data_IF_222256996845
#
_entry.id   IF_222256996845
#
_cell.length_a   1.000
_cell.length_b   1.000
_cell.length_c   1.000
_cell.angle_alpha   90.00
_cell.angle_beta   90.00
_cell.angle_gamma   90.00
#
_symmetry.space_group_name_H-M   'P 1'
#
loop_
_entity.id
_entity.type
_entity.pdbx_description
1 polymer ?
#
# COMPACT_ATOMS: atom_id res chain seq x y z
N UNK A 1 9.85 -12.54 5.40
CA UNK A 1 10.87 -13.66 5.32
C UNK A 1 11.75 -13.13 4.62
N UNK A 2 13.59 -14.10 4.22
CA UNK A 2 14.41 -13.26 4.24
C UNK A 2 15.28 -14.85 3.33
N UNK A 3 16.15 -15.18 2.46
CA UNK A 3 16.75 -16.23 2.76
C UNK A 3 17.73 -16.50 3.62
N UNK A 4 17.80 -18.07 3.32
CA UNK A 4 18.52 -18.56 4.48
C UNK A 4 19.59 -17.79 4.83
N UNK A 5 20.90 -17.22 4.42
CA UNK A 5 21.42 -16.36 4.32
C UNK A 5 21.54 -14.99 4.92
N UNK A 6 20.06 -14.56 5.17
CA UNK A 6 20.46 -12.84 6.02
C UNK A 6 20.12 -11.83 4.54
N UNK A 7 20.35 -12.45 3.96
CA UNK A 7 20.32 -11.64 2.69
C UNK A 7 18.97 -10.90 1.86
N UNK A 8 19.06 -9.51 1.74
CA UNK A 8 18.06 -9.25 0.72
C UNK A 8 17.47 -9.99 -0.37
N UNK A 9 16.66 -9.49 -0.78
CA UNK A 9 15.93 -10.13 -2.14
C UNK A 9 15.84 -9.59 -3.68
N UNK A 10 17.08 -8.67 -3.29
CA UNK A 10 17.50 -7.82 -4.39
C UNK A 10 19.00 -8.60 -5.27
N UNK A 11 19.00 -8.71 -6.75
CA UNK A 11 17.87 -7.77 -7.30
C UNK A 11 16.67 -8.18 -8.41
N UNK A 12 16.19 -9.72 -8.25
CA UNK A 12 15.51 -10.33 -9.18
C UNK A 12 14.38 -10.60 -8.38
N UNK A 13 13.13 -10.28 -8.61
CA UNK A 13 11.70 -10.61 -7.83
C UNK A 13 11.11 -11.51 -8.96
N UNK A 14 11.06 -12.33 -8.22
CA UNK A 14 10.29 -13.48 -9.25
C UNK A 14 9.14 -13.06 -9.91
N UNK A 15 8.98 -13.36 -11.32
CA UNK A 15 7.86 -12.86 -12.10
C UNK A 15 6.53 -13.88 -12.26
N UNK A 16 7.11 -15.41 -11.73
CA UNK A 16 5.88 -15.79 -12.13
C UNK A 16 5.84 -16.86 -10.69
N UNK A 17 4.78 -17.72 -10.65
CA UNK A 17 4.47 -18.38 -8.84
C UNK A 17 5.73 -19.79 -9.09
N UNK A 18 5.89 -19.79 -9.71
CA UNK A 18 6.58 -21.09 -10.37
C UNK A 18 8.35 -20.83 -9.71
N UNK A 19 8.46 -19.86 -9.81
CA UNK A 19 9.59 -19.53 -8.91
C UNK A 19 9.50 -19.11 -7.71
N UNK A 20 8.59 -18.59 -7.17
CA UNK A 20 8.68 -18.07 -5.79
C UNK A 20 8.49 -19.55 -5.05
N UNK A 21 8.21 -20.04 -5.93
CA UNK A 21 7.73 -21.72 -5.03
C UNK A 21 9.36 -22.82 -4.92
N UNK A 22 9.83 -22.79 -6.45
CA UNK A 22 11.24 -23.11 -5.61
C UNK A 22 12.30 -22.58 -4.91
N UNK A 23 11.68 -21.25 -4.34
CA UNK A 23 12.38 -20.33 -3.90
C UNK A 23 12.03 -20.69 -2.30
N UNK A 24 11.17 -21.29 -2.15
CA UNK A 24 10.52 -21.60 -0.28
C UNK A 24 10.91 -22.38 0.28
N UNK A 25 11.89 -23.55 -0.33
CA UNK A 25 13.16 -24.33 0.39
C UNK A 25 14.06 -23.69 1.04
N UNK A 26 14.19 -22.64 0.40
CA UNK A 26 15.51 -21.76 0.54
C UNK A 26 15.12 -20.30 1.70
N UNK A 27 13.89 -20.44 2.16
CA UNK A 27 13.39 -19.52 2.90
C UNK A 27 13.33 -19.73 4.41
N UNK A 28 13.04 -19.21 5.48
CA UNK A 28 13.23 -19.04 6.73
C UNK A 28 12.14 -18.87 7.58
N UNK A 29 11.18 -18.76 8.50
CA UNK A 29 10.83 -18.23 9.24
C UNK A 29 11.35 -17.34 10.29
N UNK A 30 11.25 -16.38 9.95
CA UNK A 30 12.05 -14.94 11.25
C UNK A 30 11.99 -15.28 13.00
N UNK A 31 11.00 -15.85 13.37
CA UNK A 31 9.98 -15.73 14.30
C UNK A 31 8.47 -16.51 14.40
N UNK A 32 8.39 -17.47 15.44
CA UNK A 32 7.25 -17.56 15.80
C UNK A 32 5.98 -16.83 15.19
N UNK A 33 5.14 -17.54 14.59
CA UNK A 33 3.86 -16.82 14.03
C UNK A 33 3.24 -16.55 14.70
N UNK A 34 2.98 -15.38 15.04
CA UNK A 34 1.56 -14.21 15.71
C UNK A 34 2.65 -13.86 16.11
N UNK A 35 3.90 -14.49 17.23
CA UNK A 35 4.96 -13.64 18.18
C UNK A 35 5.35 -12.05 17.67
N UNK A 36 5.38 -11.81 16.53
CA UNK A 36 5.88 -10.45 16.15
C UNK A 36 5.30 -9.63 14.70
N UNK A 37 5.26 -8.69 14.30
CA UNK A 37 5.24 -8.26 13.25
C UNK A 37 6.44 -7.93 12.28
N UNK A 38 6.38 -8.48 10.79
CA UNK A 38 7.62 -8.24 10.37
C UNK A 38 6.98 -8.17 8.76
N UNK A 39 7.15 -7.01 8.42
CA UNK A 39 6.66 -6.93 6.68
C UNK A 39 7.02 -7.84 5.89
N UNK A 40 6.32 -8.34 4.65
CA UNK A 40 6.40 -9.23 4.25
C UNK A 40 5.62 -9.27 2.78
N UNK A 41 5.99 -9.30 1.44
CA UNK A 41 5.82 -8.54 0.20
C UNK A 41 5.17 -9.93 -0.18
N UNK A 42 5.87 -11.04 -0.22
CA UNK A 42 5.65 -12.59 0.00
C UNK A 42 4.23 -12.73 0.19
N UNK A 43 3.88 -12.30 1.44
CA UNK A 43 2.73 -12.86 2.12
C UNK A 43 1.32 -12.79 1.17
N UNK A 44 1.25 -11.67 0.86
CA UNK A 44 0.48 -10.71 -0.05
C UNK A 44 0.28 -11.95 -1.70
N UNK A 45 1.45 -11.98 -1.75
CA UNK A 45 1.06 -13.31 -3.15
C UNK A 45 0.79 -14.55 -2.47
N UNK A 46 0.77 -14.86 -0.95
CA UNK A 46 0.34 -15.82 -0.98
C UNK A 46 -1.18 -15.64 -0.49
N UNK A 47 -1.27 -14.57 0.15
CA UNK A 47 -2.84 -14.08 0.06
C UNK A 47 -3.57 -14.20 -0.64
N UNK A 48 -3.22 -13.73 -2.42
CA UNK A 48 -3.46 -13.89 -3.10
C UNK A 48 -4.20 -15.39 -4.27
N UNK A 49 -3.18 -16.11 -3.74
CA UNK A 49 -3.18 -17.21 -4.42
C UNK A 49 -4.23 -18.16 -3.40
N UNK A 50 -4.78 -17.94 -2.07
CA UNK A 50 -5.83 -18.37 -1.47
C UNK A 50 -6.56 -18.07 -2.09
N UNK A 51 -6.84 -16.86 -2.37
CA UNK A 51 -8.07 -16.07 -3.00
C UNK A 51 -8.73 -17.04 -4.32
N UNK A 52 -7.51 -17.25 -5.05
CA UNK A 52 -7.62 -17.88 -6.18
C UNK A 52 -8.06 -19.43 -6.16
N UNK A 53 -7.45 -19.67 -5.23
CA UNK A 53 -7.67 -21.22 -4.92
C UNK A 53 -8.95 -21.21 -4.50
N UNK A 54 -9.72 -20.31 -3.78
CA UNK A 54 -11.14 -20.77 -3.40
C UNK A 54 -12.35 -20.26 -3.90
N UNK A 55 -11.62 -19.45 -4.77
CA UNK A 55 -13.00 -18.85 -5.69
C UNK A 55 -12.77 -19.14 -7.52
N UNK A 56 -11.57 -19.75 -7.56
CA UNK A 56 -11.64 -20.12 -9.34
C UNK A 56 -11.08 -18.78 -9.50
N UNK A 57 -11.17 -17.64 -9.33
CA UNK A 57 -11.20 -16.48 -10.70
C UNK A 57 -9.78 -16.09 -9.95
N UNK A 58 -9.03 -15.39 -11.55
CA UNK A 58 -8.00 -15.13 -11.14
C UNK A 58 -7.77 -13.80 -10.25
N UNK A 59 -6.66 -13.47 -9.34
CA UNK A 59 -6.91 -12.58 -8.59
C UNK A 59 -6.97 -11.17 -8.84
N UNK A 60 -6.62 -10.76 -10.03
CA UNK A 60 -7.21 -9.56 -10.66
C UNK A 60 -8.42 -9.12 -10.73
N UNK A 61 -9.45 -10.26 -11.58
CA UNK A 61 -10.62 -10.47 -12.04
C UNK A 61 -11.67 -10.54 -10.49
N UNK A 62 -11.15 -11.32 -9.20
CA UNK A 62 -11.88 -11.01 -8.03
C UNK A 62 -11.49 -9.78 -7.50
N UNK A 63 -10.48 -9.15 -7.70
CA UNK A 63 -10.29 -7.59 -7.30
C UNK A 63 -11.35 -6.91 -8.49
N UNK A 64 -11.32 -6.54 -9.38
CA UNK A 64 -12.09 -6.36 -10.27
C UNK A 64 -13.58 -6.03 -10.30
N UNK A 65 -13.98 -7.86 -9.70
CA UNK A 65 -15.19 -7.85 -9.76
C UNK A 65 -15.91 -7.47 -8.69
N UNK A 66 -15.42 -7.70 -7.47
CA UNK A 66 -15.93 -7.22 -6.46
C UNK A 66 -15.32 -6.34 -5.34
N UNK A 67 -14.51 -5.46 -6.10
CA UNK A 67 -14.10 -4.31 -5.12
C UNK A 67 -14.22 -3.00 -6.36
N UNK A 68 -13.51 -3.10 -7.18
CA UNK A 68 -13.22 -2.20 -8.59
C UNK A 68 -14.29 -1.45 -8.86
N UNK A 69 -14.98 -2.77 -9.44
CA UNK A 69 -16.51 -2.66 -10.59
C UNK A 69 -17.50 -2.09 -9.31
N UNK A 70 -17.88 -2.04 -8.04
CA UNK A 70 -18.78 -1.75 -7.87
C UNK A 70 -18.51 -0.41 -7.13
N UNK A 71 -17.33 0.02 -6.69
CA UNK A 71 -17.02 1.04 -6.63
C UNK A 71 -16.61 2.55 -7.51
N UNK A 72 -17.23 2.11 -8.96
CA UNK A 72 -16.68 2.43 -9.82
C UNK A 72 -15.26 2.53 -10.18
N UNK A 73 -14.33 1.93 -9.79
CA UNK A 73 -12.77 2.56 -10.02
C UNK A 73 -12.31 2.02 -11.51
N UNK A 74 -12.98 2.76 -12.48
CA UNK A 74 -12.64 2.34 -13.65
C UNK A 74 -11.21 3.00 -14.61
N UNK A 75 -10.61 3.18 -13.61
CA UNK A 75 -9.35 4.35 -14.10
C UNK A 75 -8.21 3.27 -13.46
N UNK A 76 -8.48 1.98 -12.93
CA UNK A 76 -7.36 1.54 -11.78
C UNK A 76 -7.07 0.32 -13.02
N UNK A 77 -5.55 0.42 -12.70
CA UNK A 77 -4.99 -1.00 -13.14
C UNK A 77 -4.17 -1.98 -12.39
N UNK A 78 -3.48 -2.75 -12.73
CA UNK A 78 -2.01 -3.81 -11.56
C UNK A 78 -1.21 -4.09 -12.99
N UNK A 79 -1.76 -4.15 -14.22
CA UNK A 79 -0.67 -4.78 -15.02
C UNK A 79 -0.31 -3.25 -16.08
N UNK A 80 0.52 -3.70 -17.11
CA UNK A 80 0.86 -2.59 -18.28
C UNK A 80 -0.44 -1.80 -18.43
N UNK A 81 0.04 -0.54 -19.15
CA UNK A 81 -1.31 0.81 -19.07
C UNK A 81 -2.44 -0.27 -19.97
N UNK A 82 -3.58 0.20 -19.59
CA UNK A 82 -4.44 0.28 -20.59
C UNK A 82 -3.98 1.59 -21.47
N UNK A 83 -4.11 1.15 -22.90
CA UNK A 83 -4.09 1.74 -24.07
C UNK A 83 -4.65 3.50 -23.97
N UNK A 84 -6.12 3.41 -23.31
CA UNK A 84 -6.79 4.48 -22.76
C UNK A 84 -6.73 5.25 -21.66
N UNK A 85 -5.38 4.98 -20.81
CA UNK A 85 -4.68 5.70 -19.83
C UNK A 85 -3.60 5.66 -20.17
N UNK A 86 -2.76 5.45 -21.42
CA UNK A 86 -1.57 5.80 -21.56
C UNK A 86 -0.81 6.67 -21.68
N UNK A 87 -1.92 7.58 -21.70
CA UNK A 87 -1.48 9.33 -21.89
C UNK A 87 -1.66 10.01 -20.37
N UNK A 88 -2.33 9.79 -19.63
CA UNK A 88 -2.66 9.84 -18.45
C UNK A 88 -1.43 9.07 -16.97
N UNK A 89 -0.54 8.33 -17.65
CA UNK A 89 0.48 7.51 -17.01
C UNK A 89 1.21 8.34 -16.47
N UNK A 90 1.70 8.36 -15.51
CA UNK A 90 3.29 9.21 -14.68
C UNK A 90 4.43 8.27 -15.15
N UNK A 91 5.31 9.37 -15.67
CA UNK A 91 6.60 8.30 -15.59
C UNK A 91 7.36 8.38 -14.36
N UNK A 92 8.05 7.51 -13.67
CA UNK A 92 8.67 7.69 -13.10
C UNK A 92 9.90 7.42 -12.78
N UNK A 93 11.18 8.22 -11.57
CA UNK A 93 12.03 9.13 -11.65
C UNK A 93 13.04 8.81 -10.31
N UNK A 94 14.16 8.16 -10.99
CA UNK A 94 15.84 7.97 -9.62
C UNK A 94 16.15 9.25 -9.64
N UNK A 95 16.19 10.12 -8.12
CA UNK A 95 17.38 10.95 -7.59
C UNK A 95 18.78 10.10 -7.33
N UNK A 96 19.96 10.47 -7.94
CA UNK A 96 20.84 10.07 -7.52
C UNK A 96 22.53 10.76 -7.23
N UNK A 97 22.67 10.81 -6.23
CA UNK A 97 23.53 11.48 -6.00
C UNK A 97 25.40 11.00 -6.11
N UNK A 98 26.22 11.45 -6.94
CA UNK A 98 27.42 11.35 -7.48
C UNK A 98 27.91 11.89 -6.10
N UNK A 99 28.54 11.26 -5.26
CA UNK A 99 29.41 11.82 -4.01
C UNK A 99 30.69 12.36 -4.71
N UNK A 100 31.17 11.68 -5.66
CA UNK A 100 32.26 12.00 -6.28
C UNK A 100 32.51 13.11 -7.30
N UNK A 101 31.66 13.62 -7.98
CA UNK A 101 31.41 14.43 -8.77
C UNK A 101 30.33 15.59 -7.80
N UNK A 102 30.22 15.36 -7.09
CA UNK A 102 29.37 16.45 -5.91
C UNK A 102 27.88 16.78 -6.88
N UNK A 103 27.36 15.83 -8.01
CA UNK A 103 26.33 15.89 -8.84
C UNK A 103 25.07 15.65 -8.45
N UNK A 104 23.74 15.91 -9.05
CA UNK A 104 22.50 15.42 -8.17
C UNK A 104 22.22 14.86 -9.54
N UNK A 105 22.09 13.75 -10.50
CA UNK A 105 21.16 13.47 -11.59
C UNK A 105 19.60 12.62 -11.63
N UNK A 106 19.03 12.81 -12.97
CA UNK A 106 17.55 12.84 -12.83
C UNK A 106 17.54 11.94 -13.68
N UNK A 107 17.33 10.45 -13.37
CA UNK A 107 16.76 9.30 -14.32
C UNK A 107 15.52 9.05 -14.43
N UNK A 108 14.81 9.32 -15.64
CA UNK A 108 13.34 8.90 -15.83
C UNK A 108 13.21 6.94 -16.52
N UNK A 109 13.06 6.34 -15.35
CA UNK A 109 13.03 4.91 -15.86
C UNK A 109 11.29 4.28 -17.01
N UNK A 110 10.61 5.48 -16.73
CA UNK A 110 9.99 5.00 -18.03
C UNK A 110 8.31 5.10 -17.21
N UNK A 111 7.23 4.72 -17.87
CA UNK A 111 5.77 4.96 -17.50
C UNK A 111 5.49 4.08 -16.92
N UNK A 112 6.04 2.45 -17.63
CA UNK A 112 5.35 1.30 -16.97
C UNK A 112 6.48 0.48 -16.82
N UNK A 113 5.88 -0.21 -15.77
CA UNK A 113 6.95 -1.80 -14.95
C UNK A 113 5.67 -2.66 -14.70
N UNK A 114 6.62 -3.70 -15.05
CA UNK A 114 5.85 -5.26 -14.39
C UNK A 114 5.84 -5.90 -13.54
N UNK A 115 5.18 -6.05 -12.60
CA UNK A 115 5.47 -6.26 -10.91
C UNK A 115 5.61 -8.11 -11.32
N UNK A 116 5.01 -8.23 -11.96
CA UNK A 116 4.71 -9.64 -12.52
C UNK A 116 3.84 -10.17 -11.34
N UNK A 117 4.30 -11.64 -10.95
CA UNK A 117 3.31 -12.37 -9.48
C UNK A 117 3.67 -11.38 -8.59
N UNK A 118 4.47 -10.66 -8.18
CA UNK A 118 4.24 -9.34 -7.28
C UNK A 118 2.95 -8.66 -6.87
N UNK A 119 2.14 -8.46 -8.23
CA UNK A 119 1.15 -7.27 -8.24
C UNK A 119 0.61 -7.26 -6.93
N UNK A 120 0.26 -8.21 -6.44
CA UNK A 120 -0.99 -8.08 -5.03
C UNK A 120 -0.22 -7.46 -3.74
N UNK A 121 1.12 -7.11 -3.90
CA UNK A 121 1.86 -6.09 -2.74
C UNK A 121 2.07 -4.92 -3.25
N UNK A 122 1.67 -4.33 -4.15
CA UNK A 122 2.31 -3.02 -4.58
C UNK A 122 1.83 -2.38 -6.14
N UNK A 123 1.07 -3.31 -6.69
CA UNK A 123 0.84 -3.35 -8.30
C UNK A 123 -0.33 -2.25 -8.53
N UNK A 124 -0.86 -1.82 -7.32
CA UNK A 124 -2.25 -1.23 -7.96
C UNK A 124 -2.04 0.30 -8.58
N UNK A 125 -1.81 0.59 -9.74
CA UNK A 125 -1.85 1.90 -10.59
C UNK A 125 -3.37 2.72 -10.26
N UNK A 126 -3.81 3.53 -9.76
CA UNK A 126 -4.83 4.40 -9.86
C UNK A 126 -4.27 6.23 -9.61
N UNK A 127 -5.67 6.53 -10.46
CA UNK A 127 -5.66 7.88 -10.37
C UNK A 127 -6.10 8.43 -9.21
N UNK A 128 -6.04 9.60 -8.97
CA UNK A 128 -6.33 10.50 -7.53
C UNK A 128 -8.04 10.29 -7.49
N UNK A 129 -8.68 10.31 -8.52
CA UNK A 129 -9.99 10.08 -8.49
C UNK A 129 -10.76 8.86 -7.95
N UNK A 130 -9.72 7.66 -8.47
CA UNK A 130 -10.21 6.47 -7.71
C UNK A 130 -10.33 6.57 -6.24
N UNK A 131 -9.00 6.62 -6.31
CA UNK A 131 -8.41 6.49 -4.67
C UNK A 131 -8.95 7.24 -4.02
N UNK A 132 -10.01 8.64 -4.00
CA UNK A 132 -10.92 8.86 -3.49
C UNK A 132 -12.32 8.49 -3.32
N UNK A 133 -12.82 7.85 -4.77
CA UNK A 133 -13.74 6.80 -4.38
C UNK A 133 -13.06 5.71 -3.14
N UNK A 134 -12.18 4.85 -3.39
CA UNK A 134 -11.88 4.03 -2.54
C UNK A 134 -12.02 4.19 -1.20
N UNK A 135 -11.55 5.97 -0.76
CA UNK A 135 -11.32 6.09 0.34
C UNK A 135 -12.33 6.53 1.04
N UNK A 136 -13.46 7.13 0.10
CA UNK A 136 -14.65 7.60 0.47
C UNK A 136 -15.55 6.07 0.80
N UNK A 137 -14.88 5.33 0.40
CA UNK A 137 -15.61 3.56 0.90
C UNK A 137 -14.83 3.49 2.14
N UNK A 138 -13.62 3.41 2.33
CA UNK A 138 -13.22 2.95 3.34
C UNK A 138 -13.28 4.32 4.81
N UNK A 139 -14.14 5.10 4.56
CA UNK A 139 -14.41 6.33 5.71
C UNK A 139 -16.13 6.36 5.84
N UNK A 140 -16.35 5.73 4.73
CA UNK A 140 -18.01 5.50 5.14
C UNK A 140 -18.59 6.88 4.63
N UNK A 141 -17.56 7.63 3.39
CA UNK A 141 -18.26 9.37 3.40
C UNK A 141 -19.11 8.84 2.26
N UNK A 142 -20.19 8.15 2.41
CA UNK A 142 -21.53 8.04 1.55
C UNK A 142 -22.07 9.64 1.67
N UNK A 143 -22.37 10.71 2.09
CA UNK A 143 -23.09 11.96 2.53
C UNK A 143 -24.68 11.45 2.78
N UNK A 144 -24.68 10.33 3.27
CA UNK A 144 -26.01 9.83 3.38
C UNK A 144 -27.15 9.38 1.87
N UNK A 145 -26.31 9.10 0.55
CA UNK A 145 -26.99 8.67 -0.55
C UNK A 145 -26.88 7.19 0.26
N UNK A 146 -28.15 6.53 0.13
CA UNK A 146 -28.41 5.28 0.04
C UNK A 146 -28.17 4.27 -0.68
N UNK A 147 -28.10 4.78 -2.26
CA UNK A 147 -27.76 4.15 -2.93
C UNK A 147 -26.06 3.82 -3.01
N UNK A 148 -25.10 4.77 -2.65
CA UNK A 148 -23.97 4.51 -2.70
C UNK A 148 -23.31 3.45 -1.53
N UNK A 149 -24.01 3.85 -0.31
CA UNK A 149 -24.05 2.97 1.26
C UNK A 149 -24.35 1.42 0.73
N UNK A 150 -25.72 1.40 -0.05
CA UNK A 150 -25.62 0.15 -0.88
C UNK A 150 -24.44 -0.63 -1.22
N UNK A 151 -23.95 0.20 -2.69
CA UNK A 151 -22.70 -0.27 -2.79
C UNK A 151 -21.65 -0.84 -1.97
N UNK A 152 -21.12 0.03 -0.85
CA UNK A 152 -20.17 0.12 -0.21
C UNK A 152 -20.16 -1.25 0.83
N UNK A 153 -21.59 -1.08 1.07
CA UNK A 153 -22.04 -2.75 1.88
C UNK A 153 -21.91 -3.59 1.38
N UNK A 154 -21.57 -3.96 -0.27
CA UNK A 154 -22.34 -5.16 -0.59
C UNK A 154 -20.47 -5.28 -1.02
N UNK A 155 -19.96 -4.44 -1.25
CA UNK A 155 -17.88 -4.88 -0.93
C UNK A 155 -17.52 -5.11 -0.16
N UNK A 156 -18.35 -4.55 1.22
CA UNK A 156 -17.69 -5.20 2.86
C UNK A 156 -18.10 -4.14 3.51
N UNK A 157 -18.70 -5.12 4.68
CA UNK A 157 -19.62 -4.33 5.82
C UNK A 157 -19.00 -3.08 6.96
N UNK A 158 -19.34 -2.04 6.91
CA UNK A 158 -18.61 -1.82 8.01
C UNK A 158 -17.79 -2.04 9.17
N UNK A 159 -18.84 -2.94 9.71
CA UNK A 159 -18.43 -3.98 11.08
C UNK A 159 -16.95 -4.61 10.82
N UNK A 160 -16.65 -5.18 9.34
CA UNK A 160 -16.02 -5.75 8.93
C UNK A 160 -14.71 -5.02 8.73
N UNK A 161 -14.57 -3.74 8.08
CA UNK A 161 -13.64 -2.68 8.11
C UNK A 161 -13.19 -2.36 9.53
N UNK A 162 -14.36 -2.11 10.61
CA UNK A 162 -13.84 -1.74 11.72
C UNK A 162 -12.87 -2.93 12.80
N UNK A 163 -13.29 -4.36 12.09
CA UNK A 163 -12.84 -5.52 12.93
C UNK A 163 -10.88 -5.78 11.55
N UNK A 164 -10.40 -5.02 10.73
CA UNK A 164 -9.95 -4.88 10.11
C UNK A 164 -8.58 -3.92 10.65
N UNK A 165 -9.73 -2.50 11.29
CA UNK A 165 -8.45 -2.11 12.11
C UNK A 165 -8.38 -2.26 13.87
N UNK A 166 -9.01 -3.27 14.28
CA UNK A 166 -8.21 -3.74 15.50
C UNK A 166 -6.83 -4.20 15.21
N UNK A 167 -6.51 -3.65 16.45
CA UNK A 167 -4.60 -4.02 17.04
C UNK A 167 -4.80 -5.50 16.60
N UNK A 168 -3.84 -5.96 15.99
CA UNK A 168 -3.63 -7.56 16.31
C UNK A 168 -1.91 -7.33 16.46
N UNK A 169 -1.06 -6.89 16.18
CA UNK A 169 0.74 -6.26 17.11
C UNK A 169 1.14 -5.11 16.84
N UNK A 170 1.94 -5.10 17.77
CA UNK A 170 2.46 -3.75 17.81
C UNK A 170 3.84 -3.88 17.06
N UNK A 171 3.76 -2.80 16.28
CA UNK A 171 5.07 -2.82 15.42
C UNK A 171 6.49 -2.52 15.57
N UNK A 172 6.75 -1.90 17.09
CA UNK A 172 7.93 -2.48 17.77
C UNK A 172 7.46 -3.13 19.01
N UNK A 173 7.89 -4.23 19.48
CA UNK A 173 7.36 -5.03 20.44
C UNK A 173 8.42 -3.83 21.96
N UNK A 174 9.11 -3.28 21.44
CA UNK A 174 9.94 -2.26 22.37
C UNK A 174 8.87 -1.02 22.39
N UNK A 175 8.29 -0.57 21.71
CA UNK A 175 8.10 0.46 21.84
C UNK A 175 6.78 0.38 21.47
N UNK A 176 6.05 -0.18 21.73
CA UNK A 176 3.81 -0.72 22.09
C UNK A 176 2.89 0.56 21.56
N UNK A 177 3.70 1.62 21.55
CA UNK A 177 2.69 3.04 21.69
C UNK A 177 3.05 3.51 20.50
N UNK A 178 3.95 2.82 19.57
CA UNK A 178 4.44 3.90 18.00
C UNK A 178 3.63 3.59 17.54
N UNK A 179 2.60 2.71 17.18
CA UNK A 179 1.59 1.97 16.27
C UNK A 179 1.43 0.39 16.48
N UNK A 180 0.48 0.07 15.45
CA UNK A 180 0.27 -1.42 15.87
C UNK A 180 -0.14 -1.61 14.08
N UNK A 181 -0.11 -2.93 13.42
CA UNK A 181 -1.12 -3.85 12.50
C UNK A 181 -2.01 -4.36 13.06
N UNK A 182 -3.44 -3.80 11.76
CA UNK A 182 -4.24 -4.47 11.62
C UNK A 182 -4.28 -5.45 10.87
N UNK A 183 -5.38 -5.69 10.24
CA UNK A 183 -5.38 -6.40 8.95
C UNK A 183 -4.79 -5.73 7.63
N UNK A 184 -3.60 -5.45 7.56
CA UNK A 184 -3.19 -4.98 5.93
C UNK A 184 -2.85 -3.18 6.31
N UNK A 185 -3.55 -2.68 7.25
CA UNK A 185 -3.37 -1.77 7.97
C UNK A 185 -2.14 -0.94 8.85
N UNK A 186 -1.28 -0.01 8.58
CA UNK A 186 -0.89 0.50 9.86
C UNK A 186 -2.37 1.46 10.82
N UNK A 187 -1.87 1.15 12.04
CA UNK A 187 -2.54 1.86 13.13
C UNK A 187 -1.89 2.62 14.05
N UNK A 188 -2.35 3.84 14.31
CA UNK A 188 -1.70 5.00 14.81
C UNK A 188 -2.61 5.74 15.64
N UNK A 189 -1.92 5.92 17.03
CA UNK A 189 -2.99 6.58 18.37
C UNK A 189 -2.13 8.16 17.81
N UNK A 190 -2.53 9.21 17.99
CA UNK A 190 -2.98 10.71 17.90
C UNK A 190 -3.70 11.11 18.34
N UNK A 191 -3.39 11.80 19.66
CA UNK A 191 -4.04 12.85 20.37
C UNK A 191 -5.19 11.66 20.93
N UNK A 192 -6.86 12.27 20.86
CA UNK A 192 -7.42 10.88 21.42
C UNK A 192 -7.88 9.92 19.93
N UNK A 193 -7.38 10.33 19.20
CA UNK A 193 -7.75 9.87 17.87
C UNK A 193 -6.84 8.94 17.39
N UNK A 194 -7.40 7.72 15.99
CA UNK A 194 -6.85 7.09 15.32
C UNK A 194 -6.83 7.16 14.13
N UNK A 195 -5.40 7.07 13.68
CA UNK A 195 -5.42 7.25 12.46
C UNK A 195 -4.53 5.92 12.04
N UNK A 196 -5.62 5.30 10.69
CA UNK A 196 -4.90 4.31 9.60
C UNK A 196 -4.43 4.71 8.38
N UNK A 197 -3.61 3.65 8.35
CA UNK A 197 -2.73 4.22 6.79
C UNK A 197 -2.26 2.93 6.55
N UNK A 198 -1.74 3.39 4.99
CA UNK A 198 -0.62 2.54 4.28
C UNK A 198 0.43 3.49 3.27
N UNK A 199 1.52 2.96 3.37
CA UNK A 199 2.35 3.56 2.69
C UNK A 199 3.01 2.58 1.62
N UNK A 200 3.36 3.23 1.14
CA UNK A 200 4.11 2.07 -0.50
C UNK A 200 5.51 2.94 -1.27
N UNK A 201 5.95 1.81 -1.91
CA UNK A 201 7.09 2.40 -2.33
C UNK A 201 7.28 1.11 -3.77
N UNK A 202 7.18 1.78 -4.94
CA UNK A 202 7.04 0.23 -6.54
C UNK A 202 7.81 1.39 -7.33
N UNK A 203 8.87 0.64 -8.23
CA UNK A 203 9.48 1.42 -9.21
C UNK A 203 9.87 2.98 -9.34
N UNK A 204 10.10 3.67 -8.48
CA UNK A 204 10.53 4.85 -8.20
C UNK A 204 8.89 5.81 -7.64
N UNK A 205 7.93 5.48 -7.88
CA UNK A 205 7.08 5.86 -6.63
C UNK A 205 7.09 6.07 -5.55
N UNK A 206 6.27 6.64 -4.82
CA UNK A 206 6.04 7.05 -3.31
C UNK A 206 4.73 7.24 -2.83
N UNK A 207 4.20 6.42 -2.15
CA UNK A 207 2.51 6.63 -2.01
C UNK A 207 1.97 6.76 -0.24
N UNK A 208 1.44 7.34 0.22
CA UNK A 208 1.09 7.57 1.47
C UNK A 208 -0.11 7.68 1.39
N UNK A 209 -1.31 6.97 2.15
CA UNK A 209 -2.69 6.75 2.55
C UNK A 209 -3.01 7.33 3.91
N UNK A 210 -3.37 7.78 4.33
CA UNK A 210 -3.75 8.26 5.92
C UNK A 210 -5.46 8.64 6.20
N UNK A 211 -5.96 7.59 6.79
CA UNK A 211 -7.38 8.16 7.25
C UNK A 211 -7.71 8.15 8.38
N UNK A 212 -8.86 8.68 9.01
CA UNK A 212 -9.82 8.43 10.40
C UNK A 212 -11.39 8.91 9.77
N UNK A 213 -11.76 7.85 10.32
CA UNK A 213 -13.45 7.22 10.08
C UNK A 213 -14.04 7.86 10.74
N UNK A 214 -13.67 8.29 12.02
CA UNK A 214 -14.50 9.13 13.24
C UNK A 214 -14.65 10.67 12.39
N UNK A 215 -13.64 10.78 11.99
CA UNK A 215 -13.70 12.09 11.22
C UNK A 215 -14.19 12.25 9.75
N UNK A 216 -14.41 11.07 9.27
CA UNK A 216 -14.57 10.59 7.80
C UNK A 216 -13.33 11.91 6.89
N UNK A 217 -12.15 12.11 7.17
CA UNK A 217 -10.79 12.48 6.68
C UNK A 217 -9.93 11.53 6.14
N UNK A 218 -9.33 12.05 5.12
CA UNK A 218 -8.03 11.24 4.39
C UNK A 218 -7.42 12.31 3.80
N UNK A 219 -6.12 11.81 4.20
CA UNK A 219 -5.04 12.60 3.38
C UNK A 219 -4.05 11.48 2.17
N UNK A 220 -4.27 11.73 0.88
CA UNK A 220 -3.24 10.66 0.33
C UNK A 220 -2.12 12.02 -0.40
N UNK A 221 -0.65 11.19 -0.38
CA UNK A 221 0.45 11.85 -1.02
C UNK A 221 1.04 10.77 -2.02
N UNK A 222 0.77 11.01 -3.17
CA UNK A 222 1.52 10.42 -4.23
C UNK A 222 2.74 11.74 -4.87
N UNK A 223 3.83 10.99 -4.80
CA UNK A 223 5.66 11.41 -5.50
C UNK A 223 5.55 10.10 -6.48
N UNK A 224 6.05 10.42 -8.01
CA UNK A 224 6.73 9.67 -9.08
C UNK A 224 8.17 9.61 -8.90
N UNK A 225 8.98 10.28 -7.56
CA UNK A 225 10.18 10.14 -7.66
C UNK A 225 11.16 9.68 -6.50
N UNK A 226 11.82 9.13 -6.31
CA UNK A 226 12.27 8.15 -5.29
C UNK A 226 14.28 8.91 -4.88
N UNK A 227 14.08 9.65 -4.04
CA UNK A 227 15.71 9.87 -4.00
C UNK A 227 16.71 8.65 -3.37
N UNK A 228 18.10 8.22 -3.95
CA UNK A 228 18.62 7.04 -3.34
C UNK A 228 19.54 8.09 -2.32
N UNK A 229 19.86 9.31 -2.66
CA UNK A 229 20.50 10.64 -1.73
C UNK A 229 20.00 11.32 -0.40
N UNK A 230 20.58 10.43 0.43
CA UNK A 230 20.69 11.02 1.76
C UNK A 230 20.42 12.81 1.54
N UNK A 231 19.35 13.16 1.91
CA UNK A 231 18.87 14.85 1.83
C UNK A 231 19.20 15.14 3.28
N UNK A 232 20.62 16.00 3.64
CA UNK A 232 20.39 16.60 5.07
C UNK A 232 18.45 17.11 5.12
N UNK A 233 18.28 17.21 6.38
CA UNK A 233 17.17 17.34 7.03
C UNK A 233 15.77 16.70 6.44
N UNK A 234 16.18 15.78 5.52
CA UNK A 234 14.35 15.34 4.48
C UNK A 234 14.06 14.07 5.63
N UNK A 235 14.94 13.93 6.49
CA UNK A 235 14.08 12.87 7.57
C UNK A 235 13.04 13.97 8.59
N UNK A 236 13.96 14.81 9.25
CA UNK A 236 12.93 15.98 9.93
C UNK A 236 11.73 16.59 9.12
N UNK A 237 12.01 16.45 7.83
CA UNK A 237 10.68 17.39 7.13
C UNK A 237 9.82 16.55 6.94
N UNK A 238 10.21 15.13 6.70
CA UNK A 238 9.06 13.73 6.31
C UNK A 238 8.25 13.58 8.03
N UNK A 239 9.17 14.06 9.01
CA UNK A 239 8.80 13.65 10.39
C UNK A 239 7.49 14.86 10.23
N UNK A 240 7.82 16.11 9.98
CA UNK A 240 7.25 17.41 10.39
C UNK A 240 5.94 17.54 9.90
N UNK A 241 5.57 17.08 8.27
CA UNK A 241 5.02 16.69 7.37
C UNK A 241 3.76 15.94 7.57
N UNK A 242 4.32 14.35 8.35
CA UNK A 242 3.33 13.19 9.14
C UNK A 242 2.55 13.90 9.97
N UNK A 243 3.21 14.86 11.31
CA UNK A 243 2.33 15.32 12.45
C UNK A 243 1.06 16.06 11.64
N UNK A 244 1.40 16.88 10.42
CA UNK A 244 0.95 18.11 10.20
C UNK A 244 -0.58 17.04 9.36
N UNK A 245 -0.13 16.15 8.32
CA UNK A 245 -1.11 15.19 8.59
C UNK A 245 -1.82 14.51 9.33
N UNK A 246 -1.36 14.57 10.72
CA UNK A 246 -2.21 13.55 11.83
C UNK A 246 -3.05 14.29 12.37
N UNK A 247 -2.19 16.13 12.47
CA UNK A 247 -3.22 16.99 13.08
C UNK A 247 -4.28 17.47 11.84
N UNK A 248 -4.13 17.12 11.18
CA UNK A 248 -5.73 17.78 10.49
C UNK A 248 -6.34 16.55 10.33
N UNK A 249 -5.87 15.04 10.51
CA UNK A 249 -7.05 14.01 10.54
C UNK A 249 -7.71 13.97 11.83
N UNK A 250 -6.88 14.36 13.11
CA UNK A 250 -7.63 14.55 14.31
C UNK A 250 -8.72 15.24 14.86
N UNK A 251 -8.89 16.58 13.75
CA UNK A 251 -10.09 17.13 13.95
C UNK A 251 -11.20 17.08 13.80
N UNK A 252 -12.62 17.29 14.94
CA UNK A 252 -13.75 17.09 15.02
C UNK A 252 -14.36 17.21 13.43
N UNK A 253 -15.44 16.23 13.01
CA UNK A 253 -16.25 16.34 11.44
C UNK A 253 -16.49 18.01 11.69
#
# INVERSE_FOLDING_TARGET
MVLRDGKPWEPFEPTKWEQLVAMMPYQQVLFKPGSRYGYSNPAFVYLARVIEQITGDPWVHYVQKNIWTPLELTRSDVNGTPYYLASDRSNNYYVRRDTAMKSISVTANGRDFDPGITIPNGGWNAPLGDLMKYVAFLTNASNVDAKLQRTFDTVLSRKSLDEMWTAVLPLNAAAPNDGSIGLSFFLYKFGNERVIGHTGSQAGFRSYLYFNPRSRRAVISVYNTTSQAQLPGAGQALRDLTQSVFRYLEKSP
#
